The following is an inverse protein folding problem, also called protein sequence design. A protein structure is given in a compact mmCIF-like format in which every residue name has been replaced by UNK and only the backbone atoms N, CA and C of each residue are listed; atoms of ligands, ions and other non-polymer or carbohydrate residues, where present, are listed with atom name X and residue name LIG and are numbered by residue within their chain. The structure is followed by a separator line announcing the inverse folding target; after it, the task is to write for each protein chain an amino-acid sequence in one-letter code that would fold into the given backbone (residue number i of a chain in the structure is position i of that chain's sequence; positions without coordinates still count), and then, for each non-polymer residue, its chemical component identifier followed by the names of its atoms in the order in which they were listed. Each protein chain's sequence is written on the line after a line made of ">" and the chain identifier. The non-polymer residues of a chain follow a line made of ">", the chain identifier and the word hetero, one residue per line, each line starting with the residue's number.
data_IF_889661469782
#
_entry.id   IF_889661469782
#
_cell.length_a   1.000
_cell.length_b   1.000
_cell.length_c   1.000
_cell.angle_alpha   90.00
_cell.angle_beta   90.00
_cell.angle_gamma   90.00
#
_symmetry.space_group_name_H-M   'P 1'
#
loop_
_entity.id
_entity.type
_entity.pdbx_description
1 polymer ?
#
# COMPACT_ATOMS: atom_id res chain seq x y z
N UNK A 1 2.02 9.71 19.69
CA UNK A 1 3.40 9.79 18.97
C UNK A 1 3.77 10.93 18.20
N UNK A 2 4.92 11.18 17.70
CA UNK A 2 5.25 11.86 16.99
C UNK A 2 5.57 10.86 15.47
N UNK A 3 4.77 11.11 14.45
CA UNK A 3 4.65 9.80 13.24
C UNK A 3 4.77 11.09 11.58
N UNK A 4 6.09 10.76 10.76
CA UNK A 4 6.09 10.95 10.02
C UNK A 4 5.83 10.26 9.04
N UNK A 5 4.69 11.08 8.16
CA UNK A 5 4.25 10.60 7.14
C UNK A 5 4.95 10.81 5.95
N UNK A 6 5.09 10.11 5.03
CA UNK A 6 6.08 10.25 3.61
C UNK A 6 5.39 9.64 2.40
N UNK A 7 5.69 11.14 1.15
CA UNK A 7 4.60 9.95 -0.08
C UNK A 7 3.15 10.69 0.53
N UNK A 8 3.29 11.98 0.92
CA UNK A 8 1.96 12.13 1.37
C UNK A 8 0.67 12.64 0.55
N UNK A 9 0.87 13.11 -0.54
CA UNK A 9 0.26 13.33 -1.96
C UNK A 9 -0.15 12.07 -2.64
N UNK A 10 0.09 11.04 -2.25
CA UNK A 10 -0.32 9.65 -3.02
C UNK A 10 -1.35 9.34 -2.01
N UNK A 11 -1.77 8.12 -2.86
CA UNK A 11 -3.29 7.45 -2.58
C UNK A 11 -2.84 7.14 -0.76
N UNK A 12 -2.19 6.22 -0.67
CA UNK A 12 -2.01 5.71 0.54
C UNK A 12 -1.79 7.40 1.75
N UNK A 13 -1.13 7.83 1.40
CA UNK A 13 -0.70 9.25 2.13
C UNK A 13 -1.93 10.11 2.03
N UNK A 14 -2.99 10.10 1.44
CA UNK A 14 -4.33 11.05 1.82
C UNK A 14 -4.92 10.17 2.67
N UNK A 15 -5.06 8.56 2.49
CA UNK A 15 -5.61 7.87 3.38
C UNK A 15 -5.39 7.99 4.34
N UNK A 16 -3.56 8.60 4.47
CA UNK A 16 -3.54 8.12 6.14
C UNK A 16 -3.56 9.70 6.60
N UNK A 17 -3.86 10.89 5.75
CA UNK A 17 -3.94 12.37 6.36
C UNK A 17 -5.81 11.96 7.13
N UNK A 18 -6.33 11.35 6.35
CA UNK A 18 -7.92 11.13 6.67
C UNK A 18 -8.06 10.18 8.12
N UNK A 19 -7.05 9.28 8.32
CA UNK A 19 -7.40 8.56 9.54
C UNK A 19 -6.81 9.37 10.66
N UNK A 20 -6.01 10.33 10.45
CA UNK A 20 -4.96 10.88 11.40
C UNK A 20 -6.12 12.05 11.90
N UNK A 21 -6.87 12.08 11.46
CA UNK A 21 -8.10 13.50 11.37
C UNK A 21 -8.57 12.99 13.36
N UNK A 22 -8.60 13.79 14.29
CA UNK A 22 -8.81 13.35 15.67
C UNK A 22 -7.97 12.25 16.14
N UNK A 23 -6.91 11.75 15.72
CA UNK A 23 -6.10 11.47 16.68
C UNK A 23 -4.92 12.03 17.61
N UNK A 24 -4.89 11.96 18.79
CA UNK A 24 -3.82 12.28 20.10
C UNK A 24 -2.58 12.22 19.43
N UNK A 25 -2.07 11.99 18.05
CA UNK A 25 -0.93 11.73 17.80
C UNK A 25 -0.57 13.11 17.08
N UNK A 26 1.01 13.39 17.12
CA UNK A 26 1.34 14.01 15.81
C UNK A 26 2.08 13.96 14.95
N UNK A 27 1.16 14.26 13.83
CA UNK A 27 1.53 13.20 12.31
C UNK A 27 2.19 14.73 11.76
N UNK A 28 3.32 14.34 10.67
CA UNK A 28 3.91 15.03 9.83
C UNK A 28 3.86 14.65 8.51
N UNK A 29 3.45 15.59 7.81
CA UNK A 29 3.09 14.96 6.52
C UNK A 29 3.80 15.23 5.40
N UNK A 30 4.95 14.86 4.92
CA UNK A 30 5.56 15.28 3.52
C UNK A 30 5.73 14.56 2.44
N UNK A 31 6.26 15.57 1.27
CA UNK A 31 6.28 15.14 0.13
C UNK A 31 7.20 16.28 -0.45
N UNK A 32 7.93 15.52 -2.24
CA UNK A 32 8.17 16.69 -2.54
C UNK A 32 7.58 17.43 -3.87
N UNK A 33 6.40 17.08 -3.84
CA UNK A 33 4.95 18.00 -4.45
C UNK A 33 4.97 19.25 -3.42
N UNK A 34 4.50 19.88 -4.29
CA UNK A 34 4.33 21.63 -3.52
C UNK A 34 3.04 21.23 -3.12
N UNK A 35 2.78 22.05 -1.97
CA UNK A 35 1.88 21.85 -1.49
C UNK A 35 1.99 21.11 -0.17
N UNK A 36 2.96 20.42 0.11
CA UNK A 36 3.44 19.65 1.39
C UNK A 36 4.82 20.44 2.08
N UNK A 37 5.20 19.78 3.13
CA UNK A 37 6.41 20.02 3.76
C UNK A 37 7.24 19.59 3.19
N UNK A 38 8.04 19.65 2.56
CA UNK A 38 9.28 19.31 1.76
C UNK A 38 10.35 17.94 2.19
N UNK A 39 10.33 17.07 2.02
CA UNK A 39 11.24 15.93 2.62
C UNK A 39 11.83 15.49 1.38
N UNK A 40 12.59 15.42 0.77
CA UNK A 40 13.45 14.49 0.23
C UNK A 40 14.31 13.12 0.96
N UNK A 41 13.32 11.61 0.98
CA UNK A 41 14.10 11.16 1.47
C UNK A 41 14.89 10.14 0.97
N UNK A 42 15.82 10.35 -0.28
CA UNK A 42 16.68 9.77 -0.87
C UNK A 42 18.39 10.86 -0.56
N UNK A 43 17.93 11.82 0.18
CA UNK A 43 18.78 12.66 0.93
C UNK A 43 19.14 12.02 2.53
N UNK A 44 19.83 11.30 2.75
CA UNK A 44 20.17 10.65 4.33
C UNK A 44 20.42 11.88 5.09
N UNK A 45 20.83 13.28 4.98
CA UNK A 45 20.93 14.21 5.70
C UNK A 45 19.67 14.82 6.02
N UNK A 46 18.93 15.11 5.41
CA UNK A 46 17.90 16.03 4.97
C UNK A 46 16.98 14.66 6.35
N UNK A 47 17.19 13.54 6.03
CA UNK A 47 15.93 12.63 6.98
C UNK A 47 16.52 12.39 8.02
N UNK A 48 17.27 12.92 8.10
CA UNK A 48 18.13 12.60 9.62
C UNK A 48 17.88 14.06 10.31
N UNK A 49 18.34 14.82 9.97
CA UNK A 49 18.34 16.29 10.58
C UNK A 49 16.22 16.06 10.59
N UNK A 50 15.86 15.99 9.71
CA UNK A 50 14.10 16.07 9.69
C UNK A 50 13.39 15.10 11.09
N UNK A 51 13.90 13.89 11.37
CA UNK A 51 13.92 13.02 12.31
C UNK A 51 14.07 13.19 13.59
N UNK A 52 15.28 14.01 13.96
CA UNK A 52 16.15 14.72 15.00
C UNK A 52 15.48 15.83 15.80
N UNK A 53 15.18 16.95 14.30
CA UNK A 53 14.46 18.41 14.63
C UNK A 53 12.86 18.19 15.20
N UNK A 54 12.11 17.18 14.44
CA UNK A 54 11.27 17.03 14.85
C UNK A 54 10.85 16.11 16.20
N UNK A 55 11.49 15.03 16.52
CA UNK A 55 11.57 14.40 17.97
C UNK A 55 10.75 12.97 17.09
N UNK A 56 11.10 12.56 15.60
CA UNK A 56 9.96 11.96 14.78
C UNK A 56 10.03 10.79 15.86
N UNK A 57 9.04 9.88 16.14
CA UNK A 57 9.22 8.77 16.89
C UNK A 57 8.81 7.00 15.76
N UNK A 58 7.97 7.47 14.79
CA UNK A 58 7.68 6.35 13.63
C UNK A 58 8.03 7.14 12.66
N UNK A 59 8.24 6.43 11.59
CA UNK A 59 7.77 6.71 10.07
C UNK A 59 7.02 5.76 9.20
N UNK A 60 6.10 6.01 8.58
CA UNK A 60 4.95 5.80 7.96
C UNK A 60 5.46 6.03 6.42
N UNK A 61 6.31 4.99 5.85
CA UNK A 61 6.75 5.40 4.01
C UNK A 61 5.97 4.70 3.66
N UNK A 62 4.79 5.90 2.91
CA UNK A 62 4.25 5.73 1.55
C UNK A 62 4.69 6.03 -0.02
N UNK A 63 5.86 6.63 0.38
CA UNK A 63 6.26 7.16 -1.03
C UNK A 63 6.84 6.28 -1.70
N UNK A 64 6.89 5.96 -3.13
CA UNK A 64 7.77 4.57 -4.03
C UNK A 64 7.64 5.69 -5.37
N UNK A 65 8.71 4.73 -6.36
CA UNK A 65 8.08 4.56 -7.69
C UNK A 65 6.86 3.99 -7.77
N UNK A 66 5.92 3.91 -8.47
CA UNK A 66 4.65 2.74 -8.40
C UNK A 66 4.57 2.52 -10.30
N UNK A 67 4.83 3.76 -11.04
CA UNK A 67 4.99 3.15 -12.69
C UNK A 67 5.64 1.74 -12.90
N UNK A 68 5.14 0.81 -12.86
CA UNK A 68 5.20 -0.26 -12.98
C UNK A 68 5.99 -0.41 -14.68
N UNK A 69 4.96 -0.09 -15.70
CA UNK A 69 5.41 0.07 -16.74
C UNK A 69 6.97 0.76 -17.54
N UNK A 70 6.60 2.18 -16.82
CA UNK A 70 7.46 3.30 -16.65
C UNK A 70 8.91 2.93 -15.67
N UNK A 71 9.16 1.71 -15.19
CA UNK A 71 10.30 1.16 -14.37
C UNK A 71 11.42 0.64 -15.12
N UNK A 72 10.49 -0.34 -16.51
CA UNK A 72 11.45 -1.12 -17.21
C UNK A 72 12.34 -0.15 -18.58
N UNK A 73 11.82 1.18 -18.51
CA UNK A 73 12.98 2.23 -19.08
C UNK A 73 14.61 2.23 -18.59
N UNK A 74 15.20 1.33 -19.48
CA UNK A 74 16.59 1.76 -18.59
C UNK A 74 17.03 2.58 -18.33
N UNK A 75 16.60 4.20 -18.71
CA UNK A 75 16.77 5.26 -18.71
C UNK A 75 16.49 5.96 -16.69
N UNK A 76 15.49 5.14 -16.70
CA UNK A 76 14.74 5.33 -15.35
C UNK A 76 15.53 4.44 -14.42
N UNK A 77 16.18 3.18 -14.30
CA UNK A 77 16.48 2.38 -13.29
C UNK A 77 16.84 3.09 -12.41
N UNK A 78 18.27 3.81 -12.56
CA UNK A 78 18.61 4.64 -11.16
C UNK A 78 17.83 5.80 -10.32
N UNK A 79 16.35 5.93 -11.07
CA UNK A 79 16.12 6.72 -10.21
C UNK A 79 15.03 5.68 -9.43
N UNK A 80 14.69 4.60 -10.06
CA UNK A 80 13.75 3.56 -9.34
C UNK A 80 14.54 2.96 -8.39
N UNK A 81 15.50 2.52 -8.55
CA UNK A 81 16.45 2.18 -7.82
C UNK A 81 16.54 2.60 -6.25
N UNK A 82 16.65 4.09 -6.67
CA UNK A 82 17.22 5.06 -5.45
C UNK A 82 16.10 5.24 -4.42
N UNK A 83 14.43 5.56 -5.73
CA UNK A 83 13.36 6.01 -4.39
C UNK A 83 12.71 4.35 -4.01
N UNK A 84 12.99 3.23 -4.55
CA UNK A 84 12.39 2.49 -4.17
C UNK A 84 13.45 0.90 -3.12
N UNK A 85 14.46 0.93 -3.55
CA UNK A 85 15.87 0.67 -2.20
C UNK A 85 16.48 1.62 -1.54
N UNK A 86 17.15 2.74 -2.00
CA UNK A 86 17.60 3.58 -1.34
C UNK A 86 17.21 4.63 -0.22
N UNK A 87 16.24 4.82 -0.39
CA UNK A 87 15.39 5.71 0.13
C UNK A 87 14.50 5.11 1.48
N UNK A 88 14.01 3.71 1.42
CA UNK A 88 14.12 2.91 2.32
C UNK A 88 14.90 2.40 3.21
N UNK A 89 16.18 2.71 2.83
CA UNK A 89 17.00 2.39 3.56
C UNK A 89 17.34 3.77 4.41
N UNK A 90 17.92 4.38 3.96
CA UNK A 90 17.83 6.22 4.67
C UNK A 90 16.73 6.08 5.59
N UNK A 91 15.43 5.75 5.62
CA UNK A 91 14.61 5.80 6.47
C UNK A 91 14.74 5.04 7.69
N UNK A 92 15.52 3.18 7.42
CA UNK A 92 15.69 2.74 8.30
C UNK A 92 16.88 2.85 8.99
N UNK A 93 17.84 3.45 8.19
CA UNK A 93 18.70 3.86 9.11
C UNK A 93 18.28 5.63 10.46
N UNK A 94 18.33 6.16 10.12
CA UNK A 94 17.52 7.02 10.47
C UNK A 94 16.65 6.60 11.89
N UNK A 95 15.52 5.39 11.69
CA UNK A 95 14.74 5.21 12.67
C UNK A 95 15.59 4.26 13.24
N UNK A 96 16.60 3.65 13.11
CA UNK A 96 17.35 2.88 13.98
C UNK A 96 18.30 3.64 14.65
N UNK A 97 18.61 4.58 14.44
CA UNK A 97 19.46 5.87 15.02
C UNK A 97 18.86 6.21 16.40
N UNK A 98 17.48 6.36 16.32
CA UNK A 98 16.73 7.01 16.98
C UNK A 98 15.85 6.20 18.09
N UNK A 99 15.64 4.86 17.82
CA UNK A 99 15.01 3.82 17.98
C UNK A 99 13.42 3.71 17.92
N UNK A 100 13.53 4.49 17.10
CA UNK A 100 11.93 4.36 16.44
C UNK A 100 11.32 3.45 15.46
N UNK A 101 10.13 3.66 15.30
CA UNK A 101 9.49 2.33 13.77
C UNK A 101 9.34 2.74 12.92
N UNK A 102 9.69 2.16 11.35
CA UNK A 102 9.77 2.21 10.60
C UNK A 102 8.94 1.21 9.60
N UNK A 103 7.64 1.60 9.60
CA UNK A 103 6.05 0.70 8.66
C UNK A 103 6.53 1.35 7.24
N UNK A 104 6.78 0.59 6.21
CA UNK A 104 7.21 0.37 4.93
C UNK A 104 6.19 -0.24 4.32
N UNK A 105 6.11 0.23 3.07
CA UNK A 105 5.16 -0.02 1.75
C UNK A 105 5.64 -0.68 1.09
N UNK A 106 5.37 -1.88 1.02
CA UNK A 106 6.01 -2.81 -0.16
C UNK A 106 4.54 -3.48 -1.32
N UNK A 107 4.99 -4.44 -2.09
CA UNK A 107 4.04 -5.12 -3.31
C UNK A 107 4.24 -6.63 -3.28
N UNK A 108 3.24 -7.32 -3.73
CA UNK A 108 3.05 -8.58 -4.17
C UNK A 108 4.08 -8.51 -5.28
N UNK A 109 4.52 -7.44 -6.49
CA UNK A 109 5.38 -7.97 -7.49
C UNK A 109 6.66 -8.52 -7.05
N UNK A 110 6.60 -8.42 -5.60
CA UNK A 110 8.14 -9.33 -5.01
C UNK A 110 7.77 -10.87 -5.48
N UNK A 111 6.82 -11.72 -5.77
CA UNK A 111 6.51 -12.83 -6.05
C UNK A 111 5.95 -12.39 -7.86
N UNK A 112 6.62 -13.31 -8.52
CA UNK A 112 6.14 -13.18 -9.80
C UNK A 112 6.27 -15.10 -10.60
N UNK A 113 6.79 -15.89 -9.76
CA UNK A 113 6.82 -17.01 -10.24
C UNK A 113 6.09 -18.01 -9.27
N UNK A 114 6.07 -19.25 -10.00
CA UNK A 114 5.47 -20.66 -9.49
C UNK A 114 5.90 -20.72 -7.95
N UNK A 115 4.93 -21.24 -7.01
CA UNK A 115 3.53 -21.59 -7.56
C UNK A 115 2.77 -20.63 -7.47
N UNK A 116 1.08 -20.85 -8.81
CA UNK A 116 0.40 -19.99 -9.03
C UNK A 116 -1.08 -20.34 -8.05
N UNK A 117 -0.75 -21.39 -7.34
CA UNK A 117 -2.34 -22.28 -6.54
C UNK A 117 -2.11 -21.80 -5.71
N UNK A 118 -1.36 -21.21 -4.95
CA UNK A 118 -1.84 -21.01 -3.12
C UNK A 118 -1.02 -19.61 -3.00
N UNK A 119 -1.98 -18.83 -1.94
CA UNK A 119 -1.40 -17.51 -1.28
C UNK A 119 -0.29 -17.66 -1.29
N UNK A 120 0.53 -16.87 -1.86
CA UNK A 120 1.81 -16.02 -1.34
C UNK A 120 2.04 -15.69 0.00
N UNK A 121 3.26 -16.19 0.85
CA UNK A 121 3.30 -16.28 2.25
C UNK A 121 4.43 -15.62 2.65
N UNK A 122 4.47 -14.83 3.33
CA UNK A 122 5.80 -13.34 3.87
C UNK A 122 7.54 -14.52 3.92
N UNK A 123 7.21 -15.59 4.42
CA UNK A 123 8.29 -16.71 4.05
C UNK A 123 8.98 -16.71 2.58
N UNK A 124 7.83 -16.99 1.91
CA UNK A 124 8.72 -16.98 0.78
C UNK A 124 9.91 -16.36 0.22
N UNK A 125 10.67 -16.81 -0.74
CA UNK A 125 11.37 -16.06 -1.96
C UNK A 125 11.25 -15.35 -2.55
N UNK A 126 11.25 -13.81 -3.24
CA UNK A 126 11.19 -13.36 -3.79
C UNK A 126 11.88 -13.65 -5.19
N UNK A 127 10.77 -13.76 -6.15
CA UNK A 127 11.22 -14.21 -7.60
C UNK A 127 10.22 -12.91 -8.62
N UNK A 128 10.98 -11.82 -8.02
CA UNK A 128 10.09 -10.23 -9.67
C UNK A 128 10.81 -10.85 -10.03
N UNK A 129 9.41 -10.60 -11.70
CA UNK A 129 9.37 -10.53 -12.70
C UNK A 129 9.88 -9.72 -13.71
N UNK A 130 9.83 -8.16 -12.74
CA UNK A 130 10.52 -6.96 -13.64
C UNK A 130 11.25 -5.71 -12.68
N UNK A 131 11.38 -4.68 -12.62
CA UNK A 131 12.28 -4.08 -12.45
C UNK A 131 11.63 -3.26 -11.27
N UNK A 132 9.98 -3.06 -10.84
CA UNK A 132 9.63 -2.43 -9.93
C UNK A 132 9.56 -3.85 -8.82
N UNK A 133 8.92 -4.91 -9.43
CA UNK A 133 9.46 -5.75 -8.31
C UNK A 133 10.66 -5.97 -7.79
N UNK A 134 11.67 -5.87 -8.44
CA UNK A 134 12.90 -5.81 -7.93
C UNK A 134 13.79 -5.38 -6.97
N UNK A 135 13.07 -3.97 -7.28
CA UNK A 135 13.73 -2.91 -6.62
C UNK A 135 13.22 -2.48 -5.69
N UNK A 136 11.72 -2.63 -5.50
CA UNK A 136 11.01 -2.95 -4.23
C UNK A 136 11.46 -4.20 -3.02
N UNK A 137 12.01 -5.43 -3.71
CA UNK A 137 12.80 -6.10 -2.96
C UNK A 137 13.80 -5.47 -2.02
N UNK A 138 14.75 -5.17 -3.05
CA UNK A 138 16.25 -4.48 -2.56
C UNK A 138 15.41 -3.68 -1.60
N UNK A 139 14.55 -2.50 -1.51
CA UNK A 139 14.09 -2.02 -0.28
C UNK A 139 13.99 -2.47 0.54
N UNK A 140 13.06 -3.75 0.38
CA UNK A 140 12.98 -4.81 2.29
C UNK A 140 14.18 -5.53 2.27
N UNK A 141 15.12 -5.63 1.53
CA UNK A 141 16.56 -6.50 1.79
C UNK A 141 17.32 -5.33 2.58
N UNK A 142 16.96 -4.14 2.15
CA UNK A 142 17.75 -3.13 2.83
C UNK A 142 17.55 -2.67 4.12
N UNK A 143 15.91 -2.79 4.05
CA UNK A 143 15.84 -2.15 6.09
C UNK A 143 16.06 -3.41 6.51
N UNK A 144 16.21 -4.72 5.78
CA UNK A 144 16.00 -5.80 7.00
C UNK A 144 17.67 -5.87 7.46
N UNK A 145 19.05 -5.24 6.61
CA UNK A 145 20.16 -5.41 6.81
C UNK A 145 20.47 -4.10 7.64
N UNK A 146 19.85 -3.21 7.57
CA UNK A 146 19.43 -2.13 8.79
C UNK A 146 19.57 -2.41 10.32
N UNK A 147 18.20 -3.14 10.44
CA UNK A 147 17.64 -3.26 11.28
C UNK A 147 18.87 -4.76 12.11
N UNK A 148 19.07 -5.91 10.91
CA UNK A 148 19.60 -6.75 11.54
C UNK A 148 19.01 -7.66 12.33
N UNK A 149 19.23 -8.17 13.05
CA UNK A 149 19.12 -9.25 14.18
C UNK A 149 18.87 -8.26 15.25
N UNK A 150 18.50 -7.52 15.19
CA UNK A 150 17.96 -6.09 16.11
C UNK A 150 18.34 -6.90 17.79
N UNK A 151 19.52 -6.76 18.83
CA UNK A 151 19.53 -6.95 20.45
C UNK A 151 18.38 -5.84 20.58
N UNK A 152 17.95 -5.85 21.90
CA UNK A 152 16.86 -4.94 22.49
C UNK A 152 17.63 -3.56 22.37
N UNK A 153 16.67 -2.71 21.74
CA UNK A 153 16.28 -1.46 22.00
C UNK A 153 17.03 -0.27 20.63
N UNK A 154 17.40 -0.78 19.56
CA UNK A 154 17.52 -0.07 18.43
C UNK A 154 16.59 0.09 17.45
N UNK A 155 15.47 0.18 17.93
CA UNK A 155 13.81 0.06 16.94
C UNK A 155 13.52 -0.91 16.37
N UNK A 156 12.05 -0.77 15.13
CA UNK A 156 11.77 -1.67 14.93
C UNK A 156 11.31 -1.34 13.42
N UNK A 157 10.99 -2.24 12.61
CA UNK A 157 10.30 -2.31 11.50
C UNK A 157 9.25 -3.21 11.03
N UNK A 158 8.20 -2.53 10.39
CA UNK A 158 7.39 -3.50 9.75
C UNK A 158 6.73 -2.99 8.48
N UNK A 159 7.75 -4.25 7.42
CA UNK A 159 7.22 -3.81 6.12
C UNK A 159 5.66 -4.29 5.55
N UNK A 160 4.92 -4.22 4.87
CA UNK A 160 3.49 -4.36 4.63
C UNK A 160 3.76 -4.86 2.90
N UNK A 161 3.40 -5.59 2.31
CA UNK A 161 3.26 -5.99 0.65
C UNK A 161 1.96 -6.33 0.71
N UNK A 162 0.94 -5.24 -0.40
CA UNK A 162 -0.14 -5.12 -0.59
C UNK A 162 -0.37 -5.01 -2.21
N UNK A 163 -1.45 -5.04 -2.86
CA UNK A 163 -1.11 -5.45 -4.20
C UNK A 163 -2.85 -4.61 -4.27
N UNK A 164 -2.28 -4.47 -5.86
CA UNK A 164 -3.89 -3.86 -6.68
C UNK A 164 -4.32 -2.52 -5.85
N UNK A 165 -3.80 -1.15 -5.38
CA UNK A 165 -4.38 -0.49 -4.43
C UNK A 165 -4.90 0.76 -5.31
N UNK A 166 -5.71 0.80 -4.45
CA UNK A 166 -6.89 2.09 -5.37
C UNK A 166 -7.80 2.90 -4.06
N UNK A 167 -7.84 4.07 -4.89
CA UNK A 167 -8.60 5.49 -3.36
C UNK A 167 -9.28 5.94 -4.51
N UNK A 168 -10.14 7.05 -3.41
CA UNK A 168 -10.44 7.97 -3.88
C UNK A 168 -9.29 9.37 -4.92
N UNK A 169 -8.55 8.96 -4.22
CA UNK A 169 -7.19 9.81 -4.77
C UNK A 169 -6.16 9.30 -5.73
N UNK A 170 -5.39 10.54 -6.04
CA UNK A 170 -4.51 9.90 -7.56
C UNK A 170 -4.81 8.95 -8.36
N UNK A 171 -4.00 8.60 -9.70
CA UNK A 171 -4.96 7.38 -10.34
C UNK A 171 -4.50 6.24 -10.23
N UNK A 172 -5.59 5.75 -10.21
CA UNK A 172 -5.75 4.09 -10.26
C UNK A 172 -6.84 3.01 -10.93
N UNK A 173 -6.59 2.10 -11.29
CA UNK A 173 -7.14 1.37 -11.92
C UNK A 173 -9.04 1.20 -11.57
N UNK A 174 -9.27 1.21 -10.46
CA UNK A 174 -10.62 1.33 -10.22
C UNK A 174 -11.68 2.65 -10.61
N UNK A 175 -10.86 3.98 -10.79
CA UNK A 175 -11.09 5.19 -11.32
C UNK A 175 -10.86 5.09 -12.62
N UNK A 176 -10.11 4.64 -13.28
CA UNK A 176 -10.25 4.38 -14.74
C UNK A 176 -11.22 3.63 -15.11
N UNK A 177 -11.59 2.40 -14.74
CA UNK A 177 -12.69 1.55 -14.97
C UNK A 177 -13.91 2.14 -15.15
N UNK A 178 -14.20 3.24 -14.11
CA UNK A 178 -15.39 3.61 -13.62
C UNK A 178 -15.48 4.99 -15.07
N UNK A 179 -14.69 5.37 -15.65
CA UNK A 179 -14.30 6.45 -16.55
C UNK A 179 -14.46 5.84 -17.78
N UNK A 180 -14.21 4.19 -18.02
CA UNK A 180 -13.98 3.57 -18.80
C UNK A 180 -15.31 2.83 -19.22
N UNK A 181 -15.90 2.40 -18.05
CA UNK A 181 -17.17 1.75 -18.75
C UNK A 181 -18.26 2.78 -18.69
N UNK A 182 -18.69 4.16 -18.34
CA UNK A 182 -19.56 5.29 -18.41
C UNK A 182 -19.19 5.77 -19.89
N UNK A 183 -17.88 5.41 -20.79
CA UNK A 183 -17.62 6.49 -22.00
C UNK A 183 -17.20 5.06 -23.14
N UNK A 184 -17.27 3.87 -22.92
CA UNK A 184 -16.77 3.56 -24.00
C UNK A 184 -17.92 2.07 -24.11
N UNK A 185 -18.23 1.72 -25.68
CA UNK A 185 -19.78 0.42 -25.37
C UNK A 185 -19.01 -0.42 -25.44
N UNK A 186 -17.46 -1.26 -25.22
CA UNK A 186 -16.98 -2.23 -25.33
C UNK A 186 -15.29 -2.15 -24.72
N UNK A 187 -15.24 -2.60 -23.71
CA UNK A 187 -13.68 -3.50 -22.90
C UNK A 187 -13.62 -4.36 -22.81
N UNK A 188 -12.26 -4.68 -23.26
CA UNK A 188 -11.35 -6.29 -23.11
C UNK A 188 -10.93 -5.74 -21.84
N UNK A 189 -10.65 -6.73 -21.22
CA UNK A 189 -10.05 -6.95 -19.66
C UNK A 189 -9.51 -8.42 -19.12
N UNK A 190 -8.05 -8.16 -18.54
CA UNK A 190 -7.26 -9.76 -18.52
C UNK A 190 -8.16 -9.97 -17.28
N UNK A 191 -8.24 -11.47 -17.62
CA UNK A 191 -8.90 -12.34 -16.45
C UNK A 191 -7.78 -13.56 -16.25
N UNK A 192 -6.80 -13.59 -16.53
CA UNK A 192 -6.23 -15.06 -16.20
C UNK A 192 -4.72 -13.92 -15.32
N UNK A 193 -4.90 -12.88 -14.74
CA UNK A 193 -3.97 -12.56 -13.89
C UNK A 193 -5.02 -12.28 -12.49
N UNK A 194 -4.42 -12.98 -11.34
CA UNK A 194 -5.50 -13.56 -10.23
C UNK A 194 -5.08 -12.84 -9.05
N UNK A 195 -5.82 -11.60 -8.27
CA UNK A 195 -5.02 -11.35 -6.99
C UNK A 195 -6.61 -10.97 -6.47
N UNK A 196 -6.08 -9.93 -5.36
CA UNK A 196 -7.40 -9.12 -4.51
C UNK A 196 -6.65 -7.73 -4.53
N UNK A 197 -8.11 -7.17 -4.89
CA UNK A 197 -7.57 -5.47 -4.54
C UNK A 197 -7.70 -4.90 -3.13
N UNK A 198 -6.87 -3.93 -3.06
CA UNK A 198 -6.70 -2.85 -1.78
C UNK A 198 -7.27 -1.78 -1.70
N UNK A 199 -7.88 -1.75 -1.06
CA UNK A 199 -8.46 -0.28 -0.52
C UNK A 199 -7.51 0.37 0.20
N UNK A 200 -7.07 1.81 0.25
CA UNK A 200 -6.13 2.46 0.77
C UNK A 200 -6.55 2.98 2.10
N UNK A 201 -7.73 3.19 1.89
CA UNK A 201 -8.15 3.44 3.68
C UNK A 201 -8.42 2.54 4.57
N UNK A 202 -8.48 1.42 4.28
CA UNK A 202 -8.34 0.00 4.90
C UNK A 202 -7.26 -0.03 5.68
N UNK A 203 -5.99 -0.11 4.52
CA UNK A 203 -4.62 -0.71 4.86
C UNK A 203 -3.97 0.98 5.30
N UNK A 204 -4.38 1.63 5.45
CA UNK A 204 -4.45 3.23 6.04
C UNK A 204 -5.04 2.69 7.98
N UNK A 205 -6.13 2.39 8.25
CA UNK A 205 -6.48 1.38 9.21
C UNK A 205 -6.00 0.65 9.96
N UNK A 206 -5.32 -0.30 9.19
CA UNK A 206 -4.20 -1.49 9.61
C UNK A 206 -2.95 -0.95 10.13
N UNK A 207 -2.66 0.21 9.38
CA UNK A 207 -1.35 1.05 9.59
C UNK A 207 -1.47 1.82 10.91
N UNK A 208 -2.45 2.66 11.45
CA UNK A 208 -3.01 2.80 12.77
C UNK A 208 -2.78 2.22 13.94
N UNK A 209 -3.46 1.02 13.39
CA UNK A 209 -3.62 -0.09 14.58
C UNK A 209 -2.29 -1.07 15.10
N UNK A 210 -1.20 -1.06 13.58
CA UNK A 210 0.07 -1.17 13.64
C UNK A 210 1.06 -0.23 14.84
N UNK A 211 0.82 1.06 14.57
CA UNK A 211 0.94 2.72 15.05
C UNK A 211 0.67 2.22 16.98
N UNK A 212 -0.35 2.32 16.92
CA UNK A 212 -0.91 2.39 18.37
C UNK A 212 -0.46 0.88 18.70
N UNK A 213 -0.38 -0.45 18.50
CA UNK A 213 0.14 -1.59 18.77
C UNK A 213 1.63 -1.04 19.45
N UNK A 214 1.97 -0.53 18.66
CA UNK A 214 3.76 -0.10 18.90
C UNK A 214 4.28 0.67 20.02
N UNK A 215 2.99 1.72 20.03
CA UNK A 215 2.98 2.82 21.01
C UNK A 215 2.88 2.34 22.97
N UNK A 216 1.83 0.87 22.31
CA UNK A 216 1.43 0.43 23.53
C UNK A 216 2.83 -0.67 24.01
N UNK A 217 3.48 -1.12 23.29
CA UNK A 217 4.66 -2.07 23.56
C UNK A 217 5.90 -1.52 23.69
N UNK A 218 6.07 -0.53 23.17
CA UNK A 218 7.71 0.08 23.27
C UNK A 218 7.64 0.98 24.23
N UNK A 219 6.42 1.42 24.88
CA UNK A 219 6.65 2.22 26.25
C UNK A 219 7.13 3.41 26.47
N UNK A 220 6.57 4.55 25.46
CA UNK A 220 7.24 6.11 25.34
C UNK A 220 6.24 6.20 26.47
N UNK A 221 5.27 5.69 27.08
CA UNK A 221 4.68 5.83 28.67
C UNK A 221 5.13 4.68 29.61
N UNK A 222 6.15 5.05 30.77
CA UNK A 222 6.80 4.15 31.73
C UNK A 222 5.53 3.25 32.78
N UNK A 223 4.52 4.29 32.74
CA UNK A 223 3.42 3.09 32.86
C UNK A 223 2.61 2.06 32.04
N UNK A 224 3.01 1.93 31.22
CA UNK A 224 2.34 0.80 30.44
C UNK A 224 2.91 -0.53 29.69
N UNK A 225 4.34 -0.31 30.49
CA UNK A 225 5.35 -1.71 30.43
C UNK A 225 4.88 -2.59 31.27
N UNK A 226 3.91 -3.62 30.14
CA UNK A 226 3.82 -5.18 30.44
C UNK A 226 5.11 -5.58 31.43
N UNK A 227 4.99 -6.45 32.12
CA UNK A 227 6.01 -7.33 32.79
C UNK A 227 6.49 -8.35 32.29
N UNK A 228 5.52 -8.87 31.59
CA UNK A 228 6.37 -10.46 30.57
C UNK A 228 6.70 -10.08 29.56
N UNK A 229 6.88 -9.00 28.88
CA UNK A 229 7.80 -8.40 27.42
C UNK A 229 9.01 -7.67 27.75
N UNK A 230 9.78 -8.37 29.37
CA UNK A 230 11.10 -8.51 29.90
C UNK A 230 11.84 -8.90 29.09
N UNK A 231 11.73 -10.16 28.17
CA UNK A 231 12.64 -10.85 26.88
C UNK A 231 13.49 -10.15 26.22
N UNK A 232 13.96 -8.66 26.56
CA UNK A 232 15.15 -7.84 26.04
C UNK A 232 14.58 -7.98 24.49
N UNK A 233 13.66 -8.29 23.77
CA UNK A 233 13.87 -7.86 22.26
C UNK A 233 12.70 -6.88 22.10
N UNK A 234 13.24 -5.72 21.26
CA UNK A 234 13.15 -4.59 20.96
C UNK A 234 11.56 -4.99 20.04
N UNK A 235 10.28 -4.27 19.97
CA UNK A 235 9.52 -4.84 19.55
C UNK A 235 9.33 -6.38 18.92
N UNK A 236 8.45 -7.26 18.93
CA UNK A 236 8.55 -8.83 18.43
C UNK A 236 7.93 -8.87 17.82
N UNK A 237 7.05 -8.02 16.87
CA UNK A 237 6.36 -7.95 16.21
C UNK A 237 6.82 -7.38 14.74
N UNK A 238 8.32 -6.62 14.90
CA UNK A 238 9.41 -6.43 13.42
C UNK A 238 9.19 -7.73 12.54
N UNK A 239 9.00 -7.12 11.47
CA UNK A 239 8.94 -8.04 10.14
C UNK A 239 8.32 -7.86 8.88
N UNK A 240 8.03 -8.62 8.05
CA UNK A 240 7.02 -8.69 6.85
C UNK A 240 5.55 -9.16 6.88
N UNK A 241 4.87 -8.26 6.86
CA UNK A 241 3.59 -8.78 7.04
C UNK A 241 2.88 -8.22 5.00
N UNK A 242 1.81 -9.41 5.17
CA UNK A 242 0.96 -8.81 3.86
C UNK A 242 -0.40 -8.79 4.23
N UNK A 243 -0.85 -7.59 3.62
CA UNK A 243 -2.39 -7.42 3.87
C UNK A 243 -2.68 -6.65 2.26
N UNK A 244 -4.12 -7.06 1.86
CA UNK A 244 -5.02 -6.56 0.97
C UNK A 244 -6.20 -6.99 1.49
N UNK A 245 -7.83 -6.38 0.88
CA UNK A 245 -8.68 -7.04 1.21
C UNK A 245 -9.59 -8.53 1.21
N UNK A 246 -10.24 -9.07 1.59
CA UNK A 246 -10.47 -10.83 1.77
C UNK A 246 -10.69 -10.62 0.10
N UNK A 247 -10.74 -12.07 -0.28
CA UNK A 247 -11.73 -12.48 -1.30
C UNK A 247 -10.23 -12.47 -2.03
N UNK A 248 -10.71 -12.62 -3.45
CA UNK A 248 -10.07 -12.85 -5.02
C UNK A 248 -10.59 -13.08 -6.42
N UNK A 249 -10.02 -12.15 -6.96
CA UNK A 249 -10.36 -11.63 -8.19
C UNK A 249 -9.67 -11.56 -9.26
N UNK A 250 -10.19 -11.50 -10.20
CA UNK A 250 -9.03 -10.85 -11.70
C UNK A 250 -9.45 -9.29 -12.31
N UNK A 251 -8.86 -8.84 -12.73
CA UNK A 251 -9.04 -7.99 -13.29
C UNK A 251 -10.37 -7.67 -13.77
N UNK A 252 -10.72 -8.68 -14.73
CA UNK A 252 -11.89 -8.84 -15.11
C UNK A 252 -13.32 -8.33 -14.34
N UNK A 253 -13.17 -9.57 -13.18
CA UNK A 253 -14.05 -9.47 -11.99
C UNK A 253 -14.21 -8.23 -11.22
N UNK A 254 -13.24 -7.64 -11.07
CA UNK A 254 -12.80 -5.84 -10.50
C UNK A 254 -14.09 -4.95 -11.47
N UNK A 255 -13.75 -5.16 -12.62
CA UNK A 255 -13.83 -4.13 -13.96
C UNK A 255 -16.10 -4.59 -13.50
N UNK A 256 -16.21 -5.91 -13.73
CA UNK A 256 -17.37 -6.29 -13.69
C UNK A 256 -18.32 -5.69 -12.23
N UNK A 257 -17.42 -5.83 -10.89
CA UNK A 257 -18.06 -5.55 -9.73
C UNK A 257 -18.03 -3.66 -9.92
N UNK A 258 -17.13 -3.18 -10.37
CA UNK A 258 -16.68 -1.55 -10.46
C UNK A 258 -17.92 -0.98 -11.22
N UNK A 259 -18.39 -1.61 -12.51
CA UNK A 259 -19.59 -1.33 -13.35
C UNK A 259 -20.68 -1.67 -12.55
N UNK A 260 -20.99 -2.92 -12.19
CA UNK A 260 -22.35 -2.87 -11.36
C UNK A 260 -22.59 -2.39 -10.00
N UNK A 261 -21.41 -1.84 -8.99
CA UNK A 261 -21.89 -1.42 -8.03
C UNK A 261 -21.73 0.35 -8.53
N UNK A 262 -21.29 0.80 -9.19
CA UNK A 262 -21.59 2.33 -9.56
C UNK A 262 -22.56 2.49 -10.44
N UNK A 263 -23.57 1.37 -11.55
CA UNK A 263 -24.46 1.44 -11.68
C UNK A 263 -25.57 1.46 -10.79
N UNK A 264 -25.45 0.02 -10.12
CA UNK A 264 -26.42 0.06 -8.40
C UNK A 264 -26.66 1.87 -7.87
N UNK A 265 -25.16 2.71 -7.69
CA UNK A 265 -25.71 3.74 -7.21
C UNK A 265 -26.12 4.72 -7.70
N UNK A 266 -25.59 5.05 -9.09
CA UNK A 266 -26.16 5.87 -9.77
C UNK A 266 -27.77 5.91 -9.98
N UNK A 267 -28.56 4.87 -10.06
CA UNK A 267 -29.65 4.43 -9.73
C UNK A 267 -30.82 5.27 -8.83
N UNK A 268 -30.05 5.43 -7.86
CA UNK A 268 -31.00 6.37 -7.01
C UNK A 268 -30.85 8.17 -7.51
N UNK A 269 -29.76 8.63 -8.73
CA UNK A 269 -29.97 10.03 -8.35
C UNK A 269 -30.90 10.60 -9.55
N UNK A 270 -31.20 11.39 -9.40
CA UNK A 270 -32.19 12.75 -9.94
C UNK A 270 -31.73 13.27 -11.14
N UNK A 271 -29.97 13.23 -10.71
CA UNK A 271 -29.65 13.91 -11.52
C UNK A 271 -29.21 13.25 -13.22
N UNK A 272 -29.68 13.78 -14.49
CA UNK A 272 -29.69 13.46 -16.17
C UNK A 272 -28.69 12.95 -16.00
N UNK A 273 -26.99 13.70 -16.20
CA UNK A 273 -26.08 13.63 -16.59
C UNK A 273 -25.97 12.05 -15.81
N UNK A 274 -26.27 11.65 -15.00
CA UNK A 274 -25.67 10.60 -13.92
C UNK A 274 -26.48 9.73 -14.54
N UNK A 275 -27.72 9.65 -14.69
CA UNK A 275 -28.80 8.60 -15.53
C UNK A 275 -28.24 8.09 -16.80
N UNK A 276 -27.77 9.30 -17.51
CA UNK A 276 -27.33 8.79 -18.90
C UNK A 276 -26.21 7.79 -18.62
N UNK A 277 -24.99 8.47 -17.74
CA UNK A 277 -23.53 7.76 -17.40
C UNK A 277 -23.97 6.40 -17.01
N UNK A 278 -24.89 5.81 -16.02
CA UNK A 278 -25.43 4.79 -15.97
C UNK A 278 -26.22 4.09 -17.00
N UNK A 279 -26.62 4.47 -17.97
CA UNK A 279 -27.22 3.81 -18.94
C UNK A 279 -26.12 3.36 -19.81
N UNK A 280 -25.24 4.37 -20.08
CA UNK A 280 -24.15 4.05 -20.98
C UNK A 280 -23.08 2.78 -20.29
N UNK A 281 -23.11 2.79 -18.70
CA UNK A 281 -22.05 1.55 -18.05
C UNK A 281 -23.01 0.98 -18.01
N UNK A 282 -24.26 0.77 -17.95
CA UNK A 282 -25.15 -0.90 -18.42
C UNK A 282 -24.94 -1.74 -19.54
N UNK A 283 -25.14 -0.55 -20.67
CA UNK A 283 -24.42 -0.96 -22.05
C UNK A 283 -23.23 -1.12 -22.33
N UNK A 284 -22.51 -0.60 -21.21
CA UNK A 284 -20.97 -1.58 -21.81
C UNK A 284 -20.33 -2.52 -21.84
N UNK A 285 -20.19 -2.85 -22.95
CA UNK A 285 -19.79 -4.86 -22.94
C UNK A 285 -18.79 -4.99 -22.75
N UNK A 286 -18.41 -5.26 -20.80
CA UNK A 286 -16.98 -5.43 -21.15
C UNK A 286 -17.19 -6.97 -20.95
N UNK A 287 -15.94 -7.70 -21.58
CA UNK A 287 -15.08 -8.71 -21.97
C UNK A 287 -13.76 -9.34 -21.05
N UNK A 288 -13.98 -10.88 -20.84
CA UNK A 288 -12.71 -10.70 -20.45
C UNK A 288 -11.45 -11.00 -21.63
N UNK A 289 -10.11 -11.29 -21.70
CA UNK A 289 -9.21 -11.47 -22.49
C UNK A 289 -8.41 -12.06 -21.83
N UNK A 290 -7.10 -13.10 -22.49
CA UNK A 290 -5.58 -13.22 -21.48
C UNK A 290 -4.88 -12.01 -21.61
N UNK A 291 -3.64 -12.30 -21.04
CA UNK A 291 -2.52 -11.20 -20.90
C UNK A 291 -2.16 -11.39 -22.03
N UNK A 292 -1.29 -12.30 -22.84
CA UNK A 292 -1.24 -12.33 -24.62
C UNK A 292 -1.45 -11.37 -25.25
N UNK A 293 -2.86 -11.07 -25.27
CA UNK A 293 -3.56 -10.24 -26.13
C UNK A 293 -3.51 -8.60 -25.32
N UNK A 294 -3.20 -8.45 -24.28
CA UNK A 294 -2.81 -6.87 -23.34
C UNK A 294 -1.23 -7.09 -23.83
N UNK A 295 -0.88 -5.83 -24.87
CA UNK A 295 0.64 -5.96 -24.45
C UNK A 295 1.20 -5.30 -23.52
N UNK A 296 2.39 -5.25 -22.46
CA UNK A 296 2.75 -4.82 -21.48
C UNK A 296 3.94 -4.92 -21.44
N UNK A 297 5.02 -4.09 -21.50
CA UNK A 297 6.96 -4.32 -21.47
C UNK A 297 7.10 -5.03 -20.18
N UNK A 298 6.06 -5.47 -19.06
CA UNK A 298 6.56 -6.15 -18.27
C UNK A 298 5.63 -7.32 -17.39
N UNK A 299 5.89 -8.62 -17.52
CA UNK A 299 5.30 -9.74 -17.43
C UNK A 299 4.68 -9.32 -15.83
N UNK A 300 3.56 -9.34 -15.64
CA UNK A 300 2.76 -9.36 -14.40
C UNK A 300 2.62 -10.46 -13.77
N UNK A 301 2.89 -10.50 -12.74
CA UNK A 301 2.35 -11.75 -11.81
C UNK A 301 0.35 -11.92 -12.16
N UNK A 302 0.93 -13.75 -12.52
CA UNK A 302 -0.70 -14.37 -12.76
C UNK A 302 -1.04 -14.59 -11.56
N UNK A 303 -0.69 -14.86 -10.97
CA UNK A 303 -0.92 -15.16 -9.04
C UNK A 303 -0.62 -14.22 -8.20
N UNK A 304 -1.14 -13.21 -7.29
CA UNK A 304 -0.45 -12.51 -6.43
C UNK A 304 -1.59 -12.39 -5.35
N UNK A 305 -2.42 -13.43 -5.08
CA UNK A 305 -3.08 -13.33 -4.10
C UNK A 305 -2.40 -13.80 -2.85
N UNK A 306 -2.48 -12.80 -1.60
CA UNK A 306 -1.11 -12.39 -0.61
C UNK A 306 -2.15 -13.64 0.49
N UNK A 307 -0.86 -14.03 1.55
CA UNK A 307 -1.69 -14.76 2.82
C UNK A 307 -1.84 -13.68 3.91
N UNK A 308 -2.67 -13.28 4.48
CA UNK A 308 -2.90 -12.45 5.65
C UNK A 308 -3.18 -12.92 6.87
N UNK A 309 -2.86 -14.29 7.26
CA UNK A 309 -2.80 -14.98 8.41
C UNK A 309 -2.19 -14.00 8.77
N UNK A 310 -0.40 -14.32 8.82
CA UNK A 310 0.29 -13.41 10.06
C UNK A 310 -0.47 -11.74 10.85
N UNK A 311 -0.44 -11.21 9.47
CA UNK A 311 -1.06 -9.65 10.28
C UNK A 311 -2.38 -9.71 10.98
N UNK A 312 -3.67 -10.48 10.44
CA UNK A 312 -4.36 -10.57 11.64
C UNK A 312 -4.14 -11.52 13.09
N UNK A 313 -3.43 -12.35 13.09
CA UNK A 313 -2.69 -12.98 13.87
C UNK A 313 -1.95 -12.23 15.31
N UNK A 314 -1.42 -11.34 14.49
CA UNK A 314 -0.04 -10.44 15.54
C UNK A 314 -0.44 -9.35 15.84
N UNK A 315 -1.49 -8.68 15.40
CA UNK A 315 -2.02 -7.50 15.24
C UNK A 315 -3.60 -7.04 15.89
N UNK A 316 -4.27 -8.61 15.82
CA UNK A 316 -5.76 -8.38 15.54
C UNK A 316 -6.70 -7.57 14.67
N UNK A 317 -5.65 -7.80 13.41
CA UNK A 317 -6.86 -6.49 12.18
C UNK A 317 -7.87 -7.39 11.69
N UNK A 318 -8.83 -7.34 11.69
CA UNK A 318 -10.05 -7.35 10.70
C UNK A 318 -9.93 -6.77 9.54
N UNK A 319 -9.62 -7.78 8.38
CA UNK A 319 -9.64 -7.68 7.00
C UNK A 319 -10.96 -7.44 6.36
N UNK A 320 -11.51 -6.01 5.44
CA UNK A 320 -12.50 -6.75 5.19
C UNK A 320 -12.76 -7.09 4.15
N UNK A 321 -13.90 -7.52 3.69
CA UNK A 321 -14.14 -8.41 2.05
C UNK A 321 -14.46 -7.07 0.64
N UNK A 322 -13.34 -7.04 -0.29
CA UNK A 322 -12.83 -6.18 -1.15
C UNK A 322 -14.07 -6.17 -2.07
N UNK A 323 -15.31 -6.45 -1.93
CA UNK A 323 -16.27 -5.71 -2.67
C UNK A 323 -17.33 -4.65 -1.75
N UNK A 324 -16.99 -5.07 -0.43
CA UNK A 324 -17.71 -3.79 0.51
C UNK A 324 -16.96 -2.83 0.75
N UNK A 325 -15.56 -2.84 0.27
CA UNK A 325 -14.38 -1.70 0.50
C UNK A 325 -14.65 -1.21 -0.87
N UNK A 326 -14.91 -1.58 -2.15
CA UNK A 326 -14.86 -0.96 -3.20
C UNK A 326 -16.39 -0.09 -3.54
N UNK A 327 -17.19 -0.72 -2.85
CA UNK A 327 -18.52 -0.27 -2.44
C UNK A 327 -18.20 1.36 -1.64
N UNK A 328 -17.76 1.10 -0.95
CA UNK A 328 -17.41 2.25 0.09
C UNK A 328 -16.73 3.63 -0.66
N UNK A 329 -15.33 2.96 -1.31
CA UNK A 329 -14.89 3.84 -1.89
C UNK A 329 -15.80 4.88 -3.66
N UNK A 330 -16.23 3.91 -3.91
CA UNK A 330 -17.46 4.25 -5.36
C UNK A 330 -18.50 5.29 -4.29
N UNK A 331 -18.78 4.90 -3.04
CA UNK A 331 -19.85 5.94 -2.45
C UNK A 331 -19.04 7.34 -2.54
N UNK A 332 -17.98 7.45 -1.94
CA UNK A 332 -17.10 8.63 -1.38
C UNK A 332 -16.53 9.16 -2.82
N UNK A 333 -16.30 9.06 -3.92
CA UNK A 333 -15.87 9.48 -5.00
C UNK A 333 -17.29 10.13 -5.22
N UNK A 334 -18.40 9.92 -5.17
CA UNK A 334 -19.33 10.34 -6.28
C UNK A 334 -19.99 11.19 -4.87
N UNK A 335 -18.98 11.61 -3.80
CA UNK A 335 -20.17 12.84 -2.35
C UNK A 335 -21.63 11.85 -1.89
N UNK A 336 -21.39 10.44 -1.13
CA UNK A 336 -23.05 10.09 -1.09
C UNK A 336 -21.82 8.86 0.15
#
# INVERSE_FOLDING_TARGET
>A
MKILVTGANGQLGNEMQICAKGSQDKYFFTDVCEGYEHLDITDIEAVRAYVRTHGIQAIVNCAAWTNVDGAEDPSRYELVEKLNATAPENLAVAMKEVGGLLVHISTDYVFGKEPYNVPCREDQTGTPTGVYGLTKLHGEQAIRRVFGACPSGEGAYVIIRTAWLYSEFGKNFCKTMLNLTATKPELKVVFDQVGTPTYALDLANAIIIILNDYNRHCGLDPQSRHPELDSGSPYPRSGIYHFSNEGVCSWYDFTKMIQSIAAGIELASADESVRLARQQRLACNVQPCHSNEFPSPVTRPAFSVLDKTRIKETFGIEVPYWTESLEKCIKNLQGI
#
